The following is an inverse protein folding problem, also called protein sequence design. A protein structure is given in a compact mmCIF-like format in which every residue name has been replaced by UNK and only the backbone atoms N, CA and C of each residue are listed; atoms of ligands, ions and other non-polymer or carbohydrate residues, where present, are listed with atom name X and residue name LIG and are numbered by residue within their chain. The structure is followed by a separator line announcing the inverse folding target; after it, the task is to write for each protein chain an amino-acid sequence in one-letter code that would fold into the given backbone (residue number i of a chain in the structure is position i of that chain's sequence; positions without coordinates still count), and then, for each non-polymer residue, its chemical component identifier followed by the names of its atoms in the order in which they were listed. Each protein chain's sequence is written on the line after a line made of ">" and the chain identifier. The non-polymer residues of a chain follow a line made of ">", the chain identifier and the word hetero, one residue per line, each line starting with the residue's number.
data_IF_693072615279
#
_entry.id   IF_693072615279
#
_cell.length_a   1.000
_cell.length_b   1.000
_cell.length_c   1.000
_cell.angle_alpha   90.00
_cell.angle_beta   90.00
_cell.angle_gamma   90.00
#
_symmetry.space_group_name_H-M   'P 1'
#
loop_
_entity.id
_entity.type
_entity.pdbx_description
1 polymer ?
#
# COMPACT_ATOMS: atom_id res chain seq x y z
N UNK A 1 -21.46 -0.42 14.38
CA UNK A 1 -21.54 -1.11 13.02
C UNK A 1 -23.55 -0.85 12.76
N UNK A 2 -23.64 -0.18 11.89
CA UNK A 2 -25.14 0.09 11.09
C UNK A 2 -25.07 1.11 10.45
N UNK A 3 -23.61 1.94 9.79
CA UNK A 3 -24.75 3.22 9.08
C UNK A 3 -24.53 2.60 7.16
N UNK A 4 -23.90 1.28 7.49
CA UNK A 4 -23.91 0.50 5.05
C UNK A 4 -24.40 -0.52 5.20
N UNK A 5 -25.35 -1.36 5.74
CA UNK A 5 -26.21 -2.31 5.92
C UNK A 5 -26.54 -2.31 4.59
N UNK A 6 -27.17 -1.18 4.24
CA UNK A 6 -28.31 -1.50 2.70
C UNK A 6 -27.50 -0.75 1.53
N UNK A 7 -25.65 -0.68 1.59
CA UNK A 7 -25.09 -0.48 0.51
C UNK A 7 -24.39 -2.06 0.12
N UNK A 8 -25.13 -1.85 -1.51
CA UNK A 8 -24.55 -2.74 -2.01
C UNK A 8 -22.99 -2.95 -3.05
N UNK A 9 -22.28 -3.97 -2.26
CA UNK A 9 -20.58 -3.88 -2.69
C UNK A 9 -20.45 -4.65 -3.70
N UNK A 10 -19.94 -4.77 -4.78
CA UNK A 10 -19.44 -5.21 -5.80
C UNK A 10 -17.79 -5.14 -6.10
N UNK A 11 -17.35 -6.49 -5.48
CA UNK A 11 -15.95 -6.22 -6.06
C UNK A 11 -15.75 -6.57 -7.74
N UNK A 12 -14.99 -5.34 -8.58
CA UNK A 12 -14.87 -6.19 -9.69
C UNK A 12 -13.28 -6.71 -10.25
N UNK A 13 -12.62 -7.69 -10.43
CA UNK A 13 -11.52 -7.78 -11.06
C UNK A 13 -11.51 -8.02 -12.16
N UNK A 14 -10.29 -7.35 -13.10
CA UNK A 14 -10.23 -8.15 -14.68
C UNK A 14 -11.09 -6.14 -15.92
N UNK A 15 -10.52 -7.06 -16.79
CA UNK A 15 -11.22 -5.78 -17.90
C UNK A 15 -12.54 -6.38 -18.86
N UNK A 16 -12.88 -7.25 -18.21
CA UNK A 16 -14.05 -7.62 -18.92
C UNK A 16 -15.54 -6.38 -19.49
N UNK A 17 -15.63 -6.60 -20.35
CA UNK A 17 -16.68 -5.64 -20.71
C UNK A 17 -18.04 -5.12 -20.31
N UNK A 18 -18.19 -4.43 -19.52
CA UNK A 18 -19.66 -4.63 -18.84
C UNK A 18 -20.30 -3.07 -19.01
N UNK A 19 -21.73 -3.28 -19.22
CA UNK A 19 -22.53 -2.03 -19.41
C UNK A 19 -22.40 -1.69 -17.45
N UNK A 20 -22.18 0.36 -17.49
CA UNK A 20 -22.06 0.69 -16.41
C UNK A 20 -23.81 0.81 -16.09
N UNK A 21 -24.10 0.05 -14.79
CA UNK A 21 -25.04 0.74 -14.20
C UNK A 21 -24.91 1.73 -13.54
N UNK A 22 -26.30 1.83 -12.38
CA UNK A 22 -26.28 3.52 -11.62
C UNK A 22 -25.38 3.33 -10.30
N UNK A 23 -24.28 2.73 -10.40
CA UNK A 23 -23.37 2.74 -8.61
C UNK A 23 -22.43 3.88 -9.01
N UNK A 24 -22.07 4.17 -7.71
CA UNK A 24 -20.97 4.68 -8.15
C UNK A 24 -19.40 4.42 -7.72
N UNK A 25 -18.62 3.98 -8.90
CA UNK A 25 -17.40 3.21 -9.25
C UNK A 25 -15.73 4.19 -8.44
N UNK A 26 -15.56 3.08 -7.68
CA UNK A 26 -13.98 3.20 -7.17
C UNK A 26 -12.80 2.54 -7.70
N UNK A 27 -12.15 3.53 -8.73
CA UNK A 27 -11.56 3.17 -9.54
C UNK A 27 -10.02 3.12 -8.96
N UNK A 28 -9.53 1.95 -8.48
CA UNK A 28 -8.22 1.85 -8.05
C UNK A 28 -6.89 2.00 -9.25
N UNK A 29 -6.52 3.34 -8.87
CA UNK A 29 -4.98 3.02 -10.12
C UNK A 29 -5.89 3.61 -11.51
N UNK A 30 -6.65 4.25 -12.27
CA UNK A 30 -7.39 4.77 -12.99
C UNK A 30 -6.73 4.50 -14.77
N UNK A 31 -5.42 5.25 -14.16
CA UNK A 31 -4.41 4.88 -15.62
C UNK A 31 -4.39 3.38 -16.27
N UNK A 32 -4.28 2.66 -15.75
CA UNK A 32 -4.26 1.06 -15.74
C UNK A 32 -5.68 0.50 -16.83
N UNK A 33 -6.67 1.66 -17.01
CA UNK A 33 -7.85 1.23 -17.66
C UNK A 33 -7.93 1.73 -18.69
N UNK A 34 -8.23 1.26 -19.86
CA UNK A 34 -8.57 1.81 -21.31
C UNK A 34 -9.65 2.46 -21.31
N UNK A 35 -10.70 1.85 -20.80
CA UNK A 35 -12.54 2.04 -19.97
C UNK A 35 -12.77 2.42 -19.14
N UNK A 36 -13.36 3.87 -19.05
CA UNK A 36 -13.63 4.39 -17.44
C UNK A 36 -15.11 4.35 -17.55
N UNK A 37 -16.20 4.45 -16.46
CA UNK A 37 -17.03 4.99 -15.92
C UNK A 37 -17.55 5.90 -16.56
N UNK A 38 -18.48 6.43 -16.72
CA UNK A 38 -18.92 8.07 -17.05
C UNK A 38 -18.30 9.12 -15.73
N UNK A 39 -17.71 10.36 -16.11
CA UNK A 39 -17.07 11.07 -15.26
C UNK A 39 -17.92 11.67 -13.71
N UNK A 40 -19.40 11.51 -13.66
CA UNK A 40 -20.22 11.66 -13.00
C UNK A 40 -20.40 10.62 -12.00
N UNK A 41 -19.96 9.94 -12.38
CA UNK A 41 -20.06 8.39 -11.30
C UNK A 41 -18.54 8.01 -11.12
N UNK A 42 -17.07 8.21 -11.13
CA UNK A 42 -15.69 7.74 -11.41
C UNK A 42 -15.95 8.20 -10.18
N UNK A 43 -15.16 8.00 -8.56
CA UNK A 43 -13.90 8.00 -7.61
C UNK A 43 -12.83 7.44 -8.31
N UNK A 44 -12.02 7.98 -8.72
CA UNK A 44 -10.68 7.61 -8.42
C UNK A 44 -10.03 7.53 -7.16
N UNK A 45 -9.07 6.14 -6.80
CA UNK A 45 -8.41 5.91 -6.04
C UNK A 45 -6.58 6.03 -6.74
N UNK A 46 -6.15 7.30 -5.86
CA UNK A 46 -5.10 8.17 -6.91
C UNK A 46 -3.71 7.34 -5.74
N UNK A 47 -2.68 6.11 -6.69
CA UNK A 47 -1.93 5.54 -5.41
C UNK A 47 -0.59 5.50 -6.04
N UNK A 48 -0.17 6.32 -7.02
CA UNK A 48 0.43 7.08 -7.99
C UNK A 48 1.77 7.92 -7.44
N UNK A 49 3.12 7.73 -7.14
CA UNK A 49 3.56 9.10 -6.58
C UNK A 49 4.30 9.85 -7.40
N UNK A 50 3.86 11.44 -7.34
CA UNK A 50 4.12 12.49 -8.24
C UNK A 50 5.24 12.83 -8.80
N UNK A 51 6.49 11.95 -8.46
CA UNK A 51 7.91 12.16 -8.90
C UNK A 51 7.49 10.99 -10.03
N UNK A 52 6.63 9.82 -9.97
CA UNK A 52 6.62 9.10 -10.99
C UNK A 52 6.55 9.16 -12.32
N UNK A 53 6.97 9.18 -13.43
CA UNK A 53 6.77 9.17 -14.96
C UNK A 53 5.10 8.84 -15.19
N UNK A 54 5.02 7.95 -14.59
CA UNK A 54 3.80 7.23 -14.64
C UNK A 54 2.22 8.10 -14.33
N UNK A 55 2.67 9.57 -13.55
CA UNK A 55 2.12 10.60 -14.13
C UNK A 55 2.06 10.84 -15.13
N UNK A 56 1.57 10.71 -15.88
CA UNK A 56 1.63 11.68 -17.40
C UNK A 56 0.31 12.32 -17.62
N UNK A 57 0.13 12.95 -18.51
CA UNK A 57 -0.98 14.16 -18.95
C UNK A 57 -1.88 13.55 -19.23
N UNK A 58 -2.19 12.20 -19.81
CA UNK A 58 -2.67 11.23 -20.04
C UNK A 58 -3.83 10.91 -18.53
N UNK A 59 -2.29 10.04 -17.49
CA UNK A 59 -2.91 9.81 -16.10
C UNK A 59 -3.51 11.29 -15.44
N UNK A 60 -3.05 12.50 -15.53
CA UNK A 60 -3.63 13.31 -14.85
C UNK A 60 -4.94 14.36 -15.39
N UNK A 61 -5.15 13.84 -16.77
CA UNK A 61 -6.54 13.99 -17.73
C UNK A 61 -7.97 13.17 -17.33
N UNK A 62 -7.51 11.74 -17.13
CA UNK A 62 -8.22 11.08 -16.36
C UNK A 62 -8.47 11.28 -14.67
N UNK A 63 -7.79 11.68 -13.64
CA UNK A 63 -7.92 12.48 -12.37
C UNK A 63 -8.84 13.70 -12.92
N UNK A 64 -8.95 14.50 -13.31
CA UNK A 64 -9.70 15.54 -14.22
C UNK A 64 -10.95 15.02 -14.52
N UNK A 65 -11.11 14.53 -14.98
CA UNK A 65 -12.48 13.98 -15.36
C UNK A 65 -13.05 13.00 -14.59
N UNK A 66 -12.35 12.63 -13.08
CA UNK A 66 -13.35 12.03 -11.85
C UNK A 66 -13.65 13.26 -11.17
N UNK A 67 -15.45 11.90 -10.67
CA UNK A 67 -15.99 12.95 -9.77
C UNK A 67 -15.76 13.20 -8.73
N UNK A 68 -14.74 12.54 -7.59
CA UNK A 68 -13.72 13.03 -6.69
C UNK A 68 -12.85 12.07 -7.28
N UNK A 69 -11.37 12.54 -6.23
CA UNK A 69 -10.34 11.73 -6.41
C UNK A 69 -9.48 11.44 -4.26
N UNK A 70 -9.87 10.18 -4.41
CA UNK A 70 -8.76 9.96 -3.22
C UNK A 70 -7.21 9.71 -3.55
N UNK A 71 -6.23 10.33 -2.58
CA UNK A 71 -4.89 10.14 -2.60
C UNK A 71 -4.44 9.94 -0.98
N UNK A 72 -3.49 8.77 -1.01
CA UNK A 72 -3.17 8.50 0.08
C UNK A 72 -1.63 9.20 0.55
N UNK A 73 -1.33 10.46 0.25
CA UNK A 73 -0.30 11.19 0.32
C UNK A 73 -0.68 12.99 0.57
N UNK A 74 -0.24 13.62 1.41
CA UNK A 74 -0.48 14.54 1.53
C UNK A 74 0.32 15.51 0.16
N UNK A 75 1.26 15.16 0.49
CA UNK A 75 2.33 15.63 -0.47
C UNK A 75 1.87 15.64 -2.16
N UNK A 76 1.33 14.46 -2.39
CA UNK A 76 0.60 14.41 -3.78
C UNK A 76 -0.44 15.23 -4.18
N UNK A 77 -1.19 15.14 -2.89
CA UNK A 77 -2.93 15.78 -2.81
C UNK A 77 -2.24 17.56 -3.46
N UNK A 78 -1.14 17.84 -2.41
CA UNK A 78 -0.70 19.42 -2.58
C UNK A 78 0.02 19.77 -4.08
N UNK A 79 0.98 18.81 -4.74
CA UNK A 79 0.91 18.61 -5.94
C UNK A 79 -0.10 18.39 -7.03
N UNK A 80 -0.83 17.41 -7.34
CA UNK A 80 -2.16 17.64 -7.18
C UNK A 80 -3.03 18.80 -7.98
N UNK A 81 -3.57 20.00 -6.69
CA UNK A 81 -3.89 20.91 -6.42
C UNK A 81 -2.70 22.00 -7.76
N UNK A 82 -1.62 22.05 -7.47
CA UNK A 82 -1.23 22.96 -8.49
C UNK A 82 -1.14 22.49 -9.70
N UNK A 83 -1.14 21.39 -10.14
CA UNK A 83 -1.45 20.49 -11.53
C UNK A 83 -3.06 21.02 -12.32
N UNK A 84 -3.42 21.90 -11.01
CA UNK A 84 -5.46 22.51 -11.62
C UNK A 84 -6.32 21.44 -11.03
N UNK A 85 -6.33 20.38 -10.44
CA UNK A 85 -7.23 19.60 -9.54
C UNK A 85 -7.55 20.72 -8.23
N UNK A 86 -9.19 20.87 -8.65
CA UNK A 86 -10.01 21.48 -7.36
C UNK A 86 -9.64 20.78 -6.25
N UNK A 87 -9.29 21.63 -5.05
CA UNK A 87 -9.62 21.22 -3.65
C UNK A 87 -11.16 20.19 -3.39
N UNK A 88 -12.20 20.88 -4.01
CA UNK A 88 -13.51 20.05 -3.69
C UNK A 88 -13.66 19.14 -4.35
N UNK A 89 -12.68 18.56 -5.08
CA UNK A 89 -12.56 16.98 -5.91
C UNK A 89 -11.73 16.23 -5.69
N UNK A 90 -10.65 16.58 -4.34
CA UNK A 90 -9.64 16.03 -3.93
C UNK A 90 -9.64 15.61 -2.45
N UNK A 91 -9.39 14.53 -1.88
CA UNK A 91 -9.29 14.43 -0.44
C UNK A 91 -8.32 13.42 -0.07
N UNK A 92 -7.68 13.31 0.61
CA UNK A 92 -6.92 12.56 1.92
C UNK A 92 -7.65 10.71 2.29
N UNK A 93 -6.86 9.97 1.68
CA UNK A 93 -7.62 8.59 1.94
C UNK A 93 -5.87 7.99 2.75
N UNK A 94 -5.98 7.87 3.68
CA UNK A 94 -5.12 6.98 4.06
C UNK A 94 -5.26 5.21 4.10
N UNK A 95 -4.08 4.56 3.75
CA UNK A 95 -3.78 3.38 3.65
C UNK A 95 -3.29 2.82 4.80
N UNK A 96 -4.35 1.67 5.16
CA UNK A 96 -4.06 0.65 7.08
C UNK A 96 -3.77 -0.55 6.60
N UNK A 97 -3.06 -1.15 7.50
CA UNK A 97 -3.29 -2.76 7.49
C UNK A 97 -4.78 -3.23 8.32
N UNK A 98 -5.21 -4.47 7.68
CA UNK A 98 -6.33 -5.18 7.82
C UNK A 98 -5.92 -6.37 9.28
N UNK A 99 -6.22 -5.88 9.93
CA UNK A 99 -6.80 -6.98 11.03
C UNK A 99 -7.43 -8.13 10.92
N UNK A 100 -6.47 -9.38 11.43
CA UNK A 100 -7.02 -10.79 11.19
C UNK A 100 -7.29 -11.43 9.51
N UNK A 101 -6.37 -10.34 8.54
CA UNK A 101 -6.40 -10.67 7.29
C UNK A 101 -6.71 -12.18 6.40
N UNK A 102 -5.71 -12.74 7.22
CA UNK A 102 -5.32 -14.14 7.08
C UNK A 102 -6.62 -15.01 7.17
N UNK A 103 -7.40 -14.65 8.33
CA UNK A 103 -8.34 -15.71 8.64
C UNK A 103 -9.31 -15.00 7.43
N UNK A 104 -9.55 -13.97 7.04
CA UNK A 104 -10.58 -13.23 6.12
C UNK A 104 -10.18 -14.28 5.04
N UNK A 105 -9.33 -14.30 4.37
CA UNK A 105 -8.32 -14.99 3.22
C UNK A 105 -8.72 -16.46 3.03
N UNK A 106 -8.75 -17.14 4.36
CA UNK A 106 -8.96 -18.79 4.52
C UNK A 106 -10.34 -18.45 4.52
N UNK A 107 -11.30 -17.90 5.11
CA UNK A 107 -12.60 -18.01 5.39
C UNK A 107 -13.26 -17.91 3.79
N UNK A 108 -12.91 -16.67 2.78
CA UNK A 108 -13.23 -16.28 1.95
C UNK A 108 -12.98 -16.94 0.34
N UNK A 109 -11.58 -16.96 0.61
CA UNK A 109 -11.01 -17.37 -0.67
C UNK A 109 -10.39 -18.83 -0.60
N UNK A 110 -10.06 -19.41 0.76
CA UNK A 110 -9.67 -20.63 0.75
C UNK A 110 -7.90 -20.35 0.92
N UNK A 111 -7.71 -19.67 0.63
CA UNK A 111 -6.16 -19.43 1.37
C UNK A 111 -5.56 -19.62 2.73
N UNK A 112 -4.56 -20.88 2.59
CA UNK A 112 -4.11 -21.55 3.84
C UNK A 112 -2.68 -21.16 3.48
N UNK A 113 -2.18 -20.58 4.74
CA UNK A 113 -0.56 -19.63 4.89
C UNK A 113 0.02 -20.42 5.81
N UNK A 114 1.21 -21.73 5.36
CA UNK A 114 1.37 -22.82 6.27
C UNK A 114 2.94 -22.84 6.15
N UNK A 115 3.45 -21.85 5.34
CA UNK A 115 4.63 -21.37 4.58
C UNK A 115 6.07 -21.93 5.82
N UNK A 116 6.71 -22.53 5.50
CA UNK A 116 8.01 -22.86 5.99
C UNK A 116 8.95 -21.44 6.02
N UNK A 117 9.18 -20.62 6.66
CA UNK A 117 10.44 -19.30 6.54
C UNK A 117 11.62 -20.24 5.85
N UNK A 118 11.82 -19.83 4.68
CA UNK A 118 12.96 -20.97 4.22
C UNK A 118 14.08 -19.10 3.75
N UNK A 119 13.75 -18.54 4.18
CA UNK A 119 14.29 -17.16 3.25
C UNK A 119 14.12 -15.85 4.49
N UNK A 120 14.90 -15.41 4.62
CA UNK A 120 15.58 -14.26 5.77
C UNK A 120 14.75 -13.04 5.18
N UNK A 121 14.73 -12.58 4.18
CA UNK A 121 14.34 -11.50 3.17
C UNK A 121 13.77 -11.83 2.34
N UNK A 122 12.93 -11.26 1.93
CA UNK A 122 11.83 -11.08 0.92
C UNK A 122 12.04 -9.48 0.31
N UNK A 123 12.21 -9.15 -1.15
CA UNK A 123 11.91 -8.02 -1.65
C UNK A 123 11.64 -8.38 -3.01
N UNK A 124 10.38 -7.34 -3.00
CA UNK A 124 9.22 -7.74 -3.95
C UNK A 124 8.88 -6.18 -5.05
N UNK A 125 8.67 -6.41 -6.19
CA UNK A 125 8.86 -5.32 -6.87
C UNK A 125 9.86 -4.87 -8.15
N UNK A 126 10.13 -3.92 -8.82
CA UNK A 126 11.02 -3.96 -10.34
C UNK A 126 12.44 -3.69 -9.55
N UNK A 127 13.42 -4.44 -9.98
CA UNK A 127 14.33 -4.30 -9.68
C UNK A 127 15.48 -3.69 -11.05
N UNK A 128 14.71 -2.83 -11.61
CA UNK A 128 15.18 -2.06 -13.07
C UNK A 128 15.93 -0.22 -12.26
N UNK A 129 16.56 -0.43 -11.32
CA UNK A 129 17.01 0.31 -10.42
C UNK A 129 18.18 0.54 -9.93
N UNK A 130 19.15 0.69 -10.55
CA UNK A 130 20.96 0.92 -10.11
C UNK A 130 20.75 0.52 -8.23
N UNK A 131 20.44 1.80 -8.04
CA UNK A 131 20.21 1.64 -6.82
C UNK A 131 19.55 0.27 -5.73
N UNK A 132 18.61 -0.08 -6.57
CA UNK A 132 17.98 -1.45 -5.89
C UNK A 132 18.79 -2.54 -6.10
N UNK A 133 19.43 -2.72 -6.88
CA UNK A 133 20.79 -3.93 -7.80
C UNK A 133 21.52 -3.75 -6.31
N UNK A 134 22.15 -2.30 -6.23
CA UNK A 134 23.74 -2.64 -5.13
C UNK A 134 22.69 -3.08 -4.06
N UNK A 135 21.68 -2.61 -3.49
CA UNK A 135 21.18 -2.54 -2.21
C UNK A 135 21.12 -4.20 -2.16
N UNK A 136 20.55 -4.94 -3.30
CA UNK A 136 20.12 -6.56 -3.07
C UNK A 136 20.98 -7.25 -2.83
N UNK A 137 22.57 -6.49 -4.04
CA UNK A 137 23.79 -7.24 -4.08
C UNK A 137 23.74 -7.30 -2.65
N UNK A 138 24.36 -6.04 -1.91
CA UNK A 138 24.61 -5.88 -0.33
C UNK A 138 23.88 -7.27 0.01
N UNK A 139 22.60 -6.77 0.08
CA UNK A 139 22.23 -8.33 1.15
C UNK A 139 22.05 -9.93 0.65
N UNK A 140 22.24 -10.16 -0.38
CA UNK A 140 22.65 -11.06 -0.62
C UNK A 140 24.03 -11.84 -0.09
N UNK A 141 25.12 -10.86 -0.10
CA UNK A 141 26.00 -11.15 0.89
C UNK A 141 25.78 -11.45 2.62
N UNK A 142 25.09 -11.35 2.76
CA UNK A 142 24.41 -11.35 4.34
C UNK A 142 23.46 -12.34 4.76
N UNK A 143 22.55 -12.60 3.88
CA UNK A 143 21.54 -12.98 4.21
C UNK A 143 20.78 -13.89 2.86
N UNK A 144 19.99 -14.59 3.14
CA UNK A 144 19.10 -15.49 2.25
C UNK A 144 18.06 -14.63 1.75
N UNK A 145 17.80 -13.91 0.50
CA UNK A 145 17.74 -13.02 -0.42
C UNK A 145 16.52 -13.44 -1.19
N UNK A 146 15.62 -13.56 -0.94
CA UNK A 146 14.07 -13.60 -2.32
C UNK A 146 14.23 -12.37 -3.13
N UNK A 147 14.24 -12.36 -3.95
CA UNK A 147 13.72 -11.25 -5.13
C UNK A 147 12.53 -11.45 -5.88
N UNK A 148 11.50 -10.84 -6.13
CA UNK A 148 10.64 -11.27 -6.97
C UNK A 148 9.89 -9.98 -7.64
N UNK A 149 9.57 -9.76 -8.79
CA UNK A 149 9.66 -8.93 -9.91
C UNK A 149 7.28 -9.06 -9.99
N UNK A 150 7.11 -9.83 -10.64
CA UNK A 150 5.69 -10.22 -11.32
C UNK A 150 5.23 -11.30 -9.99
N UNK A 151 4.74 -11.29 -8.91
CA UNK A 151 3.84 -11.67 -8.39
C UNK A 151 3.30 -11.00 -7.67
N UNK A 152 1.71 -11.54 -7.82
CA UNK A 152 0.49 -11.09 -7.50
C UNK A 152 -0.78 -11.75 -6.42
N UNK A 153 -1.53 -11.49 -5.72
CA UNK A 153 -2.50 -11.89 -5.36
C UNK A 153 -2.11 -13.00 -4.71
N UNK A 154 -2.51 -14.54 -4.73
CA UNK A 154 -2.03 -15.68 -3.49
C UNK A 154 -0.94 -15.80 -3.30
N UNK A 155 0.03 -15.93 -4.93
CA UNK A 155 1.32 -16.30 -5.13
C UNK A 155 2.43 -14.86 -3.83
N UNK A 156 1.84 -13.80 -3.89
CA UNK A 156 2.66 -12.36 -3.46
C UNK A 156 2.50 -12.83 -1.88
N UNK A 157 1.61 -13.12 -1.30
CA UNK A 157 0.59 -13.32 0.21
C UNK A 157 1.69 -14.44 0.40
N UNK A 158 1.69 -15.72 -0.60
CA UNK A 158 2.58 -16.79 0.24
C UNK A 158 3.69 -16.32 0.27
N UNK A 159 4.65 -16.03 -0.89
CA UNK A 159 5.74 -14.96 -0.21
C UNK A 159 6.15 -14.81 0.38
N UNK A 160 5.64 -13.53 0.93
CA UNK A 160 5.36 -12.56 2.16
C UNK A 160 5.57 -14.35 3.57
N UNK A 161 4.37 -15.23 3.20
CA UNK A 161 4.25 -16.05 4.44
C UNK A 161 5.59 -16.79 4.67
N UNK A 162 6.32 -16.90 3.48
CA UNK A 162 7.51 -17.82 3.32
C UNK A 162 8.86 -17.02 3.94
N UNK A 163 8.51 -15.71 4.09
CA UNK A 163 9.87 -14.91 4.75
C UNK A 163 9.69 -14.52 5.66
N UNK A 164 11.28 -14.57 6.66
CA UNK A 164 11.30 -14.02 8.22
C UNK A 164 10.98 -12.09 8.20
N UNK A 165 11.60 -11.74 7.37
CA UNK A 165 10.88 -10.29 6.94
C UNK A 165 10.84 -9.81 5.38
N UNK A 166 10.23 -8.77 4.79
CA UNK A 166 10.16 -8.20 4.08
C UNK A 166 11.34 -6.64 3.85
N UNK A 167 11.65 -6.60 2.94
CA UNK A 167 12.71 -5.26 2.97
C UNK A 167 12.32 -4.39 1.82
N UNK A 168 12.00 -3.10 2.07
CA UNK A 168 11.12 -2.12 1.06
C UNK A 168 12.32 -1.13 0.78
N UNK A 169 12.54 -0.93 -0.22
CA UNK A 169 13.83 -0.26 -0.61
C UNK A 169 12.74 0.51 -1.92
N UNK A 170 12.91 2.05 -1.80
CA UNK A 170 12.25 2.95 -2.75
C UNK A 170 13.00 2.55 -4.01
N UNK A 171 12.17 2.65 -5.08
CA UNK A 171 12.71 2.41 -6.28
C UNK A 171 13.46 4.52 -6.78
N UNK A 172 12.48 5.03 -5.93
CA UNK A 172 13.55 6.48 -6.28
C UNK A 172 14.07 7.18 -4.92
N UNK A 173 15.15 8.13 -5.05
CA UNK A 173 15.43 8.66 -3.87
C UNK A 173 14.81 9.70 -2.88
N UNK A 174 13.58 10.28 -3.33
CA UNK A 174 12.85 11.53 -2.96
C UNK A 174 11.72 10.67 -2.73
N UNK A 175 11.56 9.24 -2.98
CA UNK A 175 9.95 8.72 -2.97
C UNK A 175 9.26 9.05 -1.39
N UNK A 176 7.80 8.85 -1.79
CA UNK A 176 6.94 8.83 -0.85
C UNK A 176 7.20 7.48 0.09
N UNK A 177 6.66 7.38 0.86
CA UNK A 177 6.76 5.86 1.79
C UNK A 177 5.24 5.30 1.06
N UNK A 178 6.05 3.83 0.64
CA UNK A 178 5.20 2.95 -0.12
C UNK A 178 4.24 2.20 0.80
N UNK A 179 2.73 2.96 1.55
CA UNK A 179 2.31 2.41 2.53
C UNK A 179 1.84 1.45 2.29
N UNK A 180 1.33 1.31 0.84
CA UNK A 180 0.60 0.10 0.14
C UNK A 180 1.63 -1.45 0.47
N UNK A 181 2.28 -1.15 0.10
CA UNK A 181 3.70 -2.22 0.22
C UNK A 181 3.51 -2.74 1.84
N UNK A 182 4.05 -1.56 2.80
CA UNK A 182 3.90 -2.40 4.31
C UNK A 182 2.87 -2.55 4.92
N UNK A 183 1.77 -1.79 4.57
CA UNK A 183 0.79 -2.85 4.79
C UNK A 183 0.01 -4.06 4.48
N UNK A 184 0.50 -3.76 3.30
CA UNK A 184 0.44 -5.31 2.67
C UNK A 184 0.89 -6.76 3.40
N UNK A 185 2.33 -6.12 3.84
CA UNK A 185 3.37 -6.72 4.77
C UNK A 185 2.65 -7.28 6.44
N UNK A 186 2.25 -5.96 6.74
CA UNK A 186 1.26 -6.08 7.94
C UNK A 186 0.05 -6.77 8.14
N UNK A 187 -0.37 -6.36 7.23
CA UNK A 187 -1.70 -7.37 6.81
C UNK A 187 -1.52 -8.98 7.36
N UNK A 188 -0.45 -9.91 6.38
CA UNK A 188 -0.10 -11.01 6.64
C UNK A 188 0.76 -11.10 7.84
N UNK A 189 1.18 -10.12 9.11
CA UNK A 189 1.67 -10.35 9.97
C UNK A 189 3.25 -10.37 9.85
N UNK A 190 3.63 -10.11 8.79
CA UNK A 190 4.93 -9.54 8.46
C UNK A 190 5.73 -8.95 9.50
N UNK A 191 7.09 -8.60 9.45
CA UNK A 191 8.20 -7.75 10.49
C UNK A 191 8.59 -7.19 9.12
N UNK A 192 8.64 -5.61 8.78
CA UNK A 192 9.45 -5.09 7.79
C UNK A 192 10.42 -4.40 8.06
N UNK A 193 11.39 -4.30 7.17
CA UNK A 193 12.28 -3.54 7.32
C UNK A 193 11.98 -2.26 6.08
N UNK A 194 12.40 -0.91 6.00
CA UNK A 194 11.81 0.04 5.47
C UNK A 194 13.04 0.71 5.24
N UNK A 195 13.19 1.40 4.17
CA UNK A 195 13.67 2.64 3.62
C UNK A 195 12.97 3.73 4.19
N UNK A 196 13.35 4.87 4.49
CA UNK A 196 12.65 6.10 5.11
C UNK A 196 12.37 6.97 3.98
N UNK A 197 11.42 7.99 3.86
CA UNK A 197 10.93 8.67 2.52
C UNK A 197 10.89 10.23 3.51
N UNK A 198 10.40 11.12 2.13
CA UNK A 198 10.24 12.35 1.99
C UNK A 198 8.74 12.74 3.41
N UNK A 199 8.30 11.87 3.51
CA UNK A 199 6.91 12.52 4.04
C UNK A 199 6.74 11.02 5.42
N UNK A 200 8.11 10.61 6.01
CA UNK A 200 7.98 9.54 7.11
C UNK A 200 7.10 10.33 8.32
N UNK A 201 7.41 11.93 8.51
CA UNK A 201 6.53 12.55 9.23
C UNK A 201 5.45 12.55 9.49
N UNK A 202 4.60 12.18 8.38
CA UNK A 202 3.10 12.02 8.55
C UNK A 202 2.66 10.30 8.73
N UNK A 203 3.81 9.61 8.86
CA UNK A 203 3.66 8.15 9.68
C UNK A 203 4.18 7.88 11.10
N UNK A 204 4.20 8.39 12.23
CA UNK A 204 4.54 8.52 13.08
C UNK A 204 4.61 7.01 13.90
N UNK A 205 3.24 7.13 14.02
CA UNK A 205 2.71 5.68 14.02
C UNK A 205 4.00 4.52 14.18
N UNK A 206 3.65 4.18 13.07
CA UNK A 206 5.19 3.30 12.00
C UNK A 206 6.40 3.34 13.00
N UNK A 207 6.65 4.02 12.82
CA UNK A 207 8.18 4.67 13.90
C UNK A 207 8.31 4.11 15.08
N UNK A 208 7.08 4.20 15.46
CA UNK A 208 6.78 3.50 16.95
C UNK A 208 6.71 1.78 17.48
N UNK A 209 6.26 1.72 16.11
CA UNK A 209 6.05 -0.13 15.91
C UNK A 209 7.37 -1.05 16.04
N UNK A 210 6.88 -2.37 16.71
CA UNK A 210 8.33 -3.34 16.73
C UNK A 210 8.07 -3.89 15.39
N UNK A 211 7.12 -3.53 14.53
CA UNK A 211 6.76 -4.70 13.40
C UNK A 211 7.65 -3.64 12.35
N UNK A 212 7.91 -2.90 12.64
CA UNK A 212 8.84 -2.33 11.28
C UNK A 212 10.05 -1.33 11.61
N UNK A 213 11.24 -1.95 11.13
CA UNK A 213 12.25 -0.91 11.13
C UNK A 213 12.79 -0.08 10.12
N UNK A 214 13.34 1.46 10.30
CA UNK A 214 13.36 1.89 9.21
C UNK A 214 15.00 2.30 9.13
N UNK A 215 15.57 2.37 7.76
CA UNK A 215 16.64 2.62 7.76
C UNK A 215 16.84 4.14 6.83
N UNK A 216 17.91 4.81 6.45
CA UNK A 216 18.26 6.24 6.14
C UNK A 216 18.64 5.61 4.44
N UNK A 217 18.04 6.40 3.94
CA UNK A 217 18.14 6.79 2.11
C UNK A 217 19.89 6.69 2.15
N UNK A 218 19.74 5.42 0.97
CA UNK A 218 21.37 5.25 0.42
C UNK A 218 22.46 4.62 1.82
N UNK A 219 22.00 4.46 2.93
CA UNK A 219 22.79 4.11 3.90
C UNK A 219 22.93 2.36 4.14
N UNK A 220 23.68 2.05 3.70
CA UNK A 220 23.49 0.32 3.58
C UNK A 220 24.17 -0.40 4.84
N UNK A 221 24.90 0.59 5.39
CA UNK A 221 25.07 -0.04 7.09
C UNK A 221 24.32 0.07 7.44
N UNK A 222 23.70 1.24 7.79
CA UNK A 222 22.02 1.28 8.86
C UNK A 222 21.15 0.25 8.10
N UNK A 223 20.83 -0.09 6.78
CA UNK A 223 20.18 -1.11 6.01
C UNK A 223 20.40 -2.67 6.77
N UNK A 224 21.91 -3.24 6.52
CA UNK A 224 22.36 -4.10 6.98
C UNK A 224 21.84 -4.75 8.82
N UNK A 225 22.10 -3.54 9.38
CA UNK A 225 22.01 -3.50 11.16
C UNK A 225 20.66 -3.50 11.50
N UNK A 226 19.68 -2.89 10.55
CA UNK A 226 17.99 -2.92 10.87
C UNK A 226 17.98 -4.74 10.48
N UNK A 227 17.90 -5.14 9.07
CA UNK A 227 17.66 -6.56 8.98
C UNK A 227 18.29 -7.34 9.81
N UNK A 228 19.78 -6.84 10.27
CA UNK A 228 20.04 -7.85 11.65
C UNK A 228 19.01 -7.89 13.03
N UNK A 229 19.02 -6.70 13.27
CA UNK A 229 18.25 -6.27 14.48
C UNK A 229 16.49 -6.92 14.59
N UNK A 230 16.00 -6.86 13.43
CA UNK A 230 14.77 -7.21 13.01
C UNK A 230 14.72 -9.03 13.24
N UNK A 231 15.68 -9.54 12.47
CA UNK A 231 16.21 -10.73 12.60
C UNK A 231 16.29 -11.41 14.10
N UNK A 232 17.04 -10.54 14.62
CA UNK A 232 17.87 -11.32 16.12
C UNK A 232 16.41 -11.07 16.97
N UNK A 233 15.40 -10.21 16.44
CA UNK A 233 14.38 -9.70 17.53
C UNK A 233 13.20 -11.13 17.37
N UNK A 234 13.12 -11.15 15.84
CA UNK A 234 12.00 -12.58 15.52
C UNK A 234 12.76 -13.62 16.20
N UNK A 235 13.95 -14.10 16.17
CA UNK A 235 14.23 -15.57 17.34
C UNK A 235 14.39 -15.30 18.30
N UNK A 236 14.03 -13.62 19.42
CA UNK A 236 14.11 -14.02 20.54
C UNK A 236 13.15 -13.90 21.30
N UNK A 237 11.54 -13.70 20.08
CA UNK A 237 10.59 -13.71 20.51
C UNK A 237 9.34 -14.71 19.36
N UNK A 238 9.03 -15.59 20.29
CA UNK A 238 7.95 -16.81 19.63
C UNK A 238 6.68 -15.90 19.95
N UNK A 239 6.10 -14.91 18.47
CA UNK A 239 4.85 -14.79 17.93
C UNK A 239 4.34 -13.60 18.93
N UNK A 240 4.98 -12.55 18.58
CA UNK A 240 4.02 -10.78 19.41
C UNK A 240 3.78 -10.21 17.78
N UNK A 241 2.54 -10.62 17.27
CA UNK A 241 1.80 -9.20 16.67
C UNK A 241 1.77 -7.96 17.26
N UNK A 242 1.76 -6.86 17.03
CA UNK A 242 1.47 -5.69 17.94
C UNK A 242 0.14 -5.27 17.65
N UNK A 243 -0.85 -6.30 18.27
CA UNK A 243 -2.50 -5.57 17.98
C UNK A 243 -3.18 -4.42 18.17
N UNK A 244 -2.25 -2.97 19.01
CA UNK A 244 -2.30 -1.97 19.20
C UNK A 244 -2.68 -1.07 18.26
N UNK A 245 -1.26 -1.64 17.75
CA UNK A 245 -1.24 -0.17 15.76
C UNK A 245 -1.93 -0.72 15.16
N UNK A 246 -2.62 -2.15 14.69
CA UNK A 246 -3.61 -2.49 13.95
C UNK A 246 -4.96 -1.64 14.18
N UNK A 247 -5.56 -1.78 15.51
CA UNK A 247 -6.65 -1.37 15.63
C UNK A 247 -6.64 0.51 15.80
N UNK A 248 -5.86 1.29 16.13
CA UNK A 248 -5.47 2.60 15.96
C UNK A 248 -5.59 3.03 14.71
N UNK A 249 -5.00 2.54 13.91
CA UNK A 249 -5.10 2.69 12.64
C UNK A 249 -5.96 2.24 11.59
N UNK A 250 -6.86 1.12 12.03
CA UNK A 250 -8.23 0.59 11.70
C UNK A 250 -9.17 1.91 12.09
N UNK A 251 -9.04 2.43 13.26
CA UNK A 251 -9.79 3.45 14.10
C UNK A 251 -10.04 4.54 13.30
N UNK A 252 -8.68 5.30 12.67
CA UNK A 252 -8.51 6.07 11.91
C UNK A 252 -8.69 6.25 10.52
N UNK A 253 -8.87 4.86 9.60
CA UNK A 253 -9.34 4.70 8.39
C UNK A 253 -10.60 4.89 8.65
N UNK A 254 -11.83 4.31 9.52
CA UNK A 254 -13.16 4.20 9.24
C UNK A 254 -13.07 5.23 9.70
N UNK A 255 -13.34 6.12 10.94
CA UNK A 255 -13.14 8.13 10.69
C UNK A 255 -13.61 8.90 8.94
N UNK A 256 -11.92 8.75 8.77
CA UNK A 256 -11.62 9.19 7.52
C UNK A 256 -12.50 8.81 6.33
N UNK A 257 -12.60 7.57 6.15
CA UNK A 257 -13.40 7.16 4.74
C UNK A 257 -15.16 6.80 4.80
N UNK A 258 -15.10 7.05 6.23
CA UNK A 258 -17.32 6.92 6.75
C UNK A 258 -17.22 8.46 6.67
N UNK A 259 -16.46 9.57 6.83
CA UNK A 259 -17.13 10.80 6.88
C UNK A 259 -16.71 11.09 5.33
N UNK A 260 -16.11 10.78 4.36
CA UNK A 260 -15.78 11.06 3.23
C UNK A 260 -15.96 10.43 1.85
N UNK A 261 -16.88 9.44 2.55
CA UNK A 261 -18.06 8.63 1.05
C UNK A 261 -19.17 9.18 1.86
N UNK A 262 -19.67 9.94 2.88
CA UNK A 262 -21.17 10.00 3.41
C UNK A 262 -20.77 11.47 2.25
N UNK A 263 -19.77 12.46 2.15
CA UNK A 263 -19.94 13.75 1.43
C UNK A 263 -20.08 13.16 0.25
N UNK A 264 -19.52 12.20 -0.47
CA UNK A 264 -19.63 12.01 -1.30
C UNK A 264 -21.30 11.22 -1.87
N UNK A 265 -21.62 10.75 -1.31
CA UNK A 265 -23.20 10.59 -1.43
C UNK A 265 -24.35 11.78 -1.47
N UNK A 266 -23.73 12.27 -0.32
CA UNK A 266 -24.95 13.41 -0.03
C UNK A 266 -24.78 14.78 -0.84
N UNK A 267 -24.07 15.03 -1.44
CA UNK A 267 -23.47 15.86 -2.82
C UNK A 267 -24.29 15.89 -4.17
N UNK A 268 -25.59 15.88 -4.00
CA UNK A 268 -26.17 15.89 -5.16
C UNK A 268 -26.10 16.31 -6.28
N UNK A 269 -24.54 16.64 -6.68
CA UNK A 269 -24.57 17.77 -7.89
C UNK A 269 -25.00 17.12 -8.82
#
# INVERSE_FOLDING_TARGET
>A
MSDFDDIEIEICMGTKKRRYNDFIYFIVCPQVFKRLPPSSKMVSIQLEQCVSDWLDESYLNKLRKSKFIYDYSKKNINHLLKEGISIEKIGYFPISAILNYKDYLAEKYNYNFNGIKENDVLFYGNTNSPRRQKMLEILNQHFKVRVEENLYGYEMLKAIDESRIVINIHYYESALLETTRIYECLSMGACVVSETSIDIEDYLHLINSKQIAFFNIDDYQDMLTKVESMLAYLSSKQDVMDSLMLEQSYAFLKQTVLTSIKNIINDPA
#
